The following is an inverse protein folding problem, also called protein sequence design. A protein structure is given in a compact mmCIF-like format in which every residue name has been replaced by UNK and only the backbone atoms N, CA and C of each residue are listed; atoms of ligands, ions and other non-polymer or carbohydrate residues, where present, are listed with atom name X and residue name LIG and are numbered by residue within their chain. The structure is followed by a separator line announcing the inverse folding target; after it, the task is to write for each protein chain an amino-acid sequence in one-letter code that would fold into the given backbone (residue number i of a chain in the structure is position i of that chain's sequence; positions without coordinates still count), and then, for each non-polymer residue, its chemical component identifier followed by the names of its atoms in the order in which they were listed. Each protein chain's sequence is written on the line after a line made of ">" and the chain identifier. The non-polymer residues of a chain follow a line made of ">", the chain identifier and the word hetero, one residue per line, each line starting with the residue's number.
data_IF_887420551841
#
_entry.id   IF_887420551841
#
_cell.length_a   1.000
_cell.length_b   1.000
_cell.length_c   1.000
_cell.angle_alpha   90.00
_cell.angle_beta   90.00
_cell.angle_gamma   90.00
#
_symmetry.space_group_name_H-M   'P 1'
#
loop_
_entity.id
_entity.type
_entity.pdbx_description
1 polymer ?
#
# COMPACT_ATOMS: atom_id res chain seq x y z
N UNK A 1 -7.64 18.37 14.16
CA UNK A 1 -7.06 16.75 15.16
C UNK A 1 -7.00 16.19 13.37
N UNK A 2 -5.59 15.94 13.60
CA UNK A 2 -5.08 14.97 12.60
C UNK A 2 -5.72 13.67 12.74
N UNK A 3 -6.34 13.10 11.99
CA UNK A 3 -6.60 12.01 12.10
C UNK A 3 -5.92 10.88 11.20
N UNK A 4 -4.68 10.14 12.62
CA UNK A 4 -3.74 9.39 11.93
C UNK A 4 -4.02 7.58 12.25
N UNK A 5 -4.23 7.02 10.65
CA UNK A 5 -4.42 5.54 11.28
C UNK A 5 -3.23 5.17 12.30
N UNK A 6 -4.07 4.10 13.14
CA UNK A 6 -2.75 3.45 14.07
C UNK A 6 -1.69 2.65 13.01
N UNK A 7 -0.35 2.78 13.21
CA UNK A 7 0.30 1.77 12.14
C UNK A 7 1.34 1.41 13.56
N UNK A 8 1.14 0.41 14.40
CA UNK A 8 2.11 -0.32 15.13
C UNK A 8 3.33 -1.12 13.99
N UNK A 9 4.60 -0.74 14.89
CA UNK A 9 5.49 -1.50 14.50
C UNK A 9 5.84 -3.13 14.65
N UNK A 10 4.92 -3.62 15.62
CA UNK A 10 4.28 -4.70 16.08
C UNK A 10 4.29 -5.76 14.56
N UNK A 11 4.56 -6.91 14.91
CA UNK A 11 3.76 -7.83 13.74
C UNK A 11 2.06 -8.61 14.38
N UNK A 12 1.18 -7.92 15.46
CA UNK A 12 0.17 -8.24 16.02
C UNK A 12 -0.90 -8.69 14.52
N UNK A 13 -1.68 -8.82 14.97
CA UNK A 13 -2.96 -8.84 13.73
C UNK A 13 -3.59 -7.63 13.26
N UNK A 14 -3.77 -7.13 14.44
CA UNK A 14 -4.37 -5.66 14.80
C UNK A 14 -3.12 -4.95 13.95
N UNK A 15 -1.38 -4.42 13.67
CA UNK A 15 -0.88 -4.14 13.36
C UNK A 15 -0.64 -4.41 11.88
N UNK A 16 -0.89 -5.52 11.30
CA UNK A 16 -1.06 -6.47 10.04
C UNK A 16 -2.31 -5.90 9.27
N UNK A 17 -3.31 -6.10 9.94
CA UNK A 17 -4.61 -5.66 9.21
C UNK A 17 -4.91 -3.58 9.14
N UNK A 18 -4.11 -3.11 10.03
CA UNK A 18 -4.06 -1.68 9.74
C UNK A 18 -3.13 -1.02 8.42
N UNK A 19 -1.94 -2.35 8.04
CA UNK A 19 -0.87 -2.22 7.14
C UNK A 19 -1.63 -2.46 5.69
N UNK A 20 -2.85 -3.28 5.88
CA UNK A 20 -2.95 -4.06 5.06
C UNK A 20 -4.22 -2.79 4.12
N UNK A 21 -4.76 -2.01 5.44
CA UNK A 21 -6.22 -1.20 4.60
C UNK A 21 -5.23 0.24 4.43
N UNK A 22 -3.99 0.63 5.22
CA UNK A 22 -3.17 1.86 4.68
C UNK A 22 -2.68 1.32 2.85
N UNK A 23 -1.92 0.07 2.59
CA UNK A 23 -1.63 0.00 1.36
C UNK A 23 -2.75 -0.06 0.19
N UNK A 24 -3.93 -0.93 0.36
CA UNK A 24 -5.15 -0.72 -0.30
C UNK A 24 -5.63 0.41 -0.56
N UNK A 25 -5.41 1.44 0.38
CA UNK A 25 -6.07 2.59 0.31
C UNK A 25 -4.70 3.83 -0.53
N UNK A 26 -3.54 3.54 -0.49
CA UNK A 26 -2.49 3.66 -1.48
C UNK A 26 -2.68 3.35 -2.89
N UNK A 27 -3.07 2.01 -2.68
CA UNK A 27 -3.24 1.45 -3.90
C UNK A 27 -4.49 2.03 -5.01
N UNK A 28 -5.30 1.98 -4.50
CA UNK A 28 -6.45 2.71 -4.91
C UNK A 28 -6.40 4.62 -5.50
N UNK A 29 -5.49 4.90 -4.65
CA UNK A 29 -5.36 6.45 -5.05
C UNK A 29 -4.32 6.51 -5.88
N UNK A 30 -3.94 5.73 -6.18
CA UNK A 30 -2.64 5.49 -7.35
C UNK A 30 -3.13 5.09 -8.45
N UNK A 31 -3.93 4.18 -8.55
CA UNK A 31 -5.33 3.69 -9.76
C UNK A 31 -6.26 5.06 -9.88
N UNK A 32 -6.22 5.90 -9.17
CA UNK A 32 -7.48 7.03 -9.41
C UNK A 32 -6.77 8.08 -9.90
N UNK A 33 -5.54 8.33 -9.28
CA UNK A 33 -4.43 9.25 -9.97
C UNK A 33 -4.18 8.73 -11.51
N UNK A 34 -3.81 8.08 -11.61
CA UNK A 34 -2.71 7.70 -13.06
C UNK A 34 -3.75 7.40 -14.19
N UNK A 35 -4.90 6.06 -13.46
CA UNK A 35 -5.73 5.19 -14.16
C UNK A 35 -7.11 5.81 -14.51
N UNK A 36 -7.48 6.33 -13.52
CA UNK A 36 -8.88 7.10 -13.50
C UNK A 36 -9.41 8.56 -14.18
N UNK A 37 -8.93 8.69 -15.22
CA UNK A 37 -9.07 9.94 -15.73
C UNK A 37 -9.95 9.70 -17.48
N UNK A 38 -10.01 11.00 -17.74
CA UNK A 38 -10.78 11.08 -18.91
C UNK A 38 -10.24 10.76 -20.27
N UNK A 39 -9.17 11.25 -20.11
CA UNK A 39 -7.85 10.96 -21.31
C UNK A 39 -6.62 10.55 -21.24
N UNK A 40 -5.64 10.21 -21.72
CA UNK A 40 -4.71 9.95 -21.36
C UNK A 40 -3.54 10.92 -21.80
N UNK A 41 -4.07 11.31 -23.26
CA UNK A 41 -3.21 11.99 -23.84
C UNK A 41 -2.63 13.74 -23.35
N UNK A 42 -3.55 13.97 -22.72
CA UNK A 42 -3.16 15.40 -21.96
C UNK A 42 -2.40 14.55 -20.55
N UNK A 43 -1.38 15.65 -20.23
CA UNK A 43 -0.43 15.98 -18.95
C UNK A 43 -1.56 16.09 -17.66
N UNK A 44 -1.34 15.52 -17.02
CA UNK A 44 -2.09 15.37 -15.63
C UNK A 44 -2.00 16.82 -15.52
N UNK A 45 -1.08 17.52 -15.30
CA UNK A 45 -1.32 19.02 -14.80
C UNK A 45 -2.27 19.96 -16.33
N UNK A 46 -2.90 18.96 -17.17
CA UNK A 46 -3.89 19.95 -17.72
C UNK A 46 -5.17 20.50 -17.10
N UNK A 47 -5.53 20.24 -15.93
CA UNK A 47 -7.01 20.11 -15.04
C UNK A 47 -7.94 19.96 -16.01
N UNK A 48 -7.67 19.04 -17.12
CA UNK A 48 -8.95 18.17 -17.88
C UNK A 48 -10.07 17.96 -17.28
N UNK A 49 -9.39 16.89 -16.14
CA UNK A 49 -10.66 15.81 -15.26
C UNK A 49 -11.54 17.02 -14.74
N UNK A 50 -11.50 17.86 -14.40
CA UNK A 50 -12.04 19.35 -13.60
C UNK A 50 -13.32 20.36 -14.59
N UNK A 51 -12.16 20.31 -15.75
CA UNK A 51 -12.95 20.88 -16.36
C UNK A 51 -14.29 20.26 -17.19
N UNK A 52 -13.53 18.79 -17.35
CA UNK A 52 -15.21 17.88 -17.82
C UNK A 52 -16.27 17.77 -17.20
N UNK A 53 -15.76 17.73 -15.56
CA UNK A 53 -16.57 17.66 -14.22
C UNK A 53 -17.35 18.83 -14.35
N UNK A 54 -16.43 20.12 -14.30
CA UNK A 54 -17.76 21.17 -14.97
C UNK A 54 -18.46 21.43 -16.20
N UNK A 55 -17.89 21.18 -16.56
CA UNK A 55 -18.36 20.99 -18.24
C UNK A 55 -19.54 19.94 -17.66
N UNK A 56 -19.51 18.43 -17.53
CA UNK A 56 -21.03 17.65 -17.32
C UNK A 56 -21.95 18.47 -16.63
N UNK A 57 -21.67 18.98 -15.26
CA UNK A 57 -22.76 19.73 -14.22
C UNK A 57 -23.66 20.84 -14.82
N UNK A 58 -22.95 21.27 -16.00
CA UNK A 58 -23.73 22.53 -16.70
C UNK A 58 -24.27 21.85 -18.55
N UNK A 59 -23.54 21.05 -18.91
CA UNK A 59 -24.20 20.41 -20.03
C UNK A 59 -23.60 19.20 -20.18
N UNK A 60 -23.96 18.30 -20.19
CA UNK A 60 -23.97 16.77 -19.85
C UNK A 60 -23.54 16.39 -21.18
N UNK A 61 -24.26 16.81 -21.83
CA UNK A 61 -24.57 16.41 -23.88
C UNK A 61 -22.98 16.91 -24.19
N UNK A 62 -22.64 18.22 -23.60
CA UNK A 62 -21.75 19.07 -24.56
C UNK A 62 -20.10 18.12 -23.97
N UNK A 63 -20.04 17.94 -22.53
CA UNK A 63 -19.39 17.14 -22.26
C UNK A 63 -18.71 15.83 -22.62
N UNK A 64 -20.19 15.20 -23.07
CA UNK A 64 -19.90 13.69 -23.97
C UNK A 64 -19.31 13.94 -25.24
N UNK A 65 -19.55 15.07 -26.03
CA UNK A 65 -19.18 14.91 -27.10
C UNK A 65 -17.95 15.39 -27.00
N UNK A 66 -16.87 16.53 -25.98
CA UNK A 66 -15.71 16.78 -26.03
C UNK A 66 -15.14 15.54 -25.51
N UNK A 67 -15.53 14.84 -24.47
CA UNK A 67 -14.82 13.56 -24.31
C UNK A 67 -14.58 12.79 -25.39
N UNK A 68 -15.53 12.72 -26.18
CA UNK A 68 -15.69 11.29 -27.16
C UNK A 68 -14.41 11.92 -28.13
N UNK A 69 -14.29 13.64 -28.59
CA UNK A 69 -13.42 13.61 -29.55
C UNK A 69 -11.78 13.66 -28.75
N UNK A 70 -11.59 14.07 -27.64
CA UNK A 70 -10.61 13.75 -27.05
C UNK A 70 -10.01 12.40 -27.35
N UNK A 71 -10.73 11.44 -27.10
CA UNK A 71 -10.67 9.81 -27.10
C UNK A 71 -10.07 9.54 -28.64
N UNK A 72 -10.58 10.30 -29.48
CA UNK A 72 -10.72 9.98 -30.60
C UNK A 72 -9.16 10.33 -31.39
N UNK A 73 -8.52 11.14 -30.74
CA UNK A 73 -8.02 11.73 -31.13
C UNK A 73 -6.10 10.98 -31.85
N UNK A 74 -6.27 9.99 -30.78
CA UNK A 74 -4.90 8.81 -31.17
C UNK A 74 -5.05 7.81 -30.23
N UNK A 75 -5.75 6.79 -30.72
CA UNK A 75 -6.27 5.88 -30.15
C UNK A 75 -5.08 4.93 -29.63
N UNK A 76 -4.14 4.85 -30.37
CA UNK A 76 -2.52 4.38 -30.00
C UNK A 76 -2.15 4.55 -29.38
N UNK A 77 -2.02 6.31 -28.66
CA UNK A 77 -1.18 6.80 -28.10
C UNK A 77 -2.12 6.88 -26.60
N UNK A 78 -3.36 6.49 -26.47
CA UNK A 78 -4.02 6.45 -25.11
C UNK A 78 -3.38 4.91 -24.77
N UNK A 79 -3.67 3.68 -25.54
CA UNK A 79 -3.27 3.00 -25.12
C UNK A 79 -1.63 2.63 -24.82
N UNK A 80 -0.97 3.53 -25.71
CA UNK A 80 0.78 3.83 -24.86
C UNK A 80 0.70 4.50 -23.70
N UNK A 81 0.13 5.29 -23.42
CA UNK A 81 0.08 5.64 -22.14
C UNK A 81 -0.36 5.02 -21.06
N UNK A 82 -1.44 4.78 -21.19
CA UNK A 82 -2.47 4.18 -20.39
C UNK A 82 -1.06 2.55 -19.87
N UNK A 83 -0.76 2.30 -20.89
CA UNK A 83 0.35 1.15 -20.05
C UNK A 83 1.68 1.42 -19.16
N UNK A 84 2.02 3.10 -19.95
CA UNK A 84 3.33 3.55 -18.52
C UNK A 84 2.59 4.35 -17.85
N UNK A 85 1.20 4.26 -17.32
CA UNK A 85 0.35 4.73 -16.03
C UNK A 85 0.32 3.85 -15.56
N UNK A 86 -0.24 2.46 -15.48
CA UNK A 86 -0.44 1.11 -15.22
C UNK A 86 1.57 0.61 -14.04
N UNK A 87 2.21 0.67 -15.16
CA UNK A 87 3.90 0.61 -14.34
C UNK A 87 4.11 1.77 -13.76
N UNK A 88 3.58 2.64 -13.35
CA UNK A 88 4.02 3.94 -12.78
C UNK A 88 2.85 3.61 -11.35
N UNK A 89 2.05 3.29 -11.25
CA UNK A 89 1.03 2.79 -10.14
C UNK A 89 1.92 1.74 -9.57
N UNK A 90 2.35 0.52 -10.68
CA UNK A 90 3.03 -0.59 -10.06
C UNK A 90 4.33 -0.50 -9.54
N UNK A 91 4.96 0.90 -9.93
CA UNK A 91 6.20 0.79 -9.12
C UNK A 91 6.34 1.89 -7.89
N UNK A 92 4.85 3.04 -7.67
CA UNK A 92 4.74 3.52 -7.10
C UNK A 92 4.35 2.84 -5.64
N UNK A 93 3.89 1.90 -5.71
CA UNK A 93 3.18 1.10 -4.83
C UNK A 93 4.31 -0.14 -4.66
N UNK A 94 4.88 -0.43 -4.95
CA UNK A 94 5.93 -1.40 -5.14
C UNK A 94 7.00 -0.66 -3.76
N UNK A 95 7.48 0.44 -4.42
CA UNK A 95 8.40 1.31 -3.32
C UNK A 95 8.14 1.40 -1.84
N UNK A 96 6.76 0.86 -1.71
CA UNK A 96 6.29 0.89 -0.06
C UNK A 96 6.60 0.04 0.38
N UNK A 97 6.21 -1.29 -0.29
CA UNK A 97 7.07 -2.74 0.16
C UNK A 97 8.07 -3.37 -0.14
N UNK A 98 9.75 -2.01 -0.33
CA UNK A 98 10.77 -2.26 -0.72
C UNK A 98 11.48 -3.66 0.53
N UNK A 99 10.89 -3.57 1.72
CA UNK A 99 11.30 -4.53 2.87
C UNK A 99 10.53 -6.09 2.61
N UNK A 100 9.89 -6.42 1.17
CA UNK A 100 9.70 -7.32 1.16
C UNK A 100 10.97 -8.28 1.05
N UNK A 101 10.99 -10.02 1.23
CA UNK A 101 11.45 -10.79 0.82
C UNK A 101 11.95 -10.79 -0.77
N UNK A 102 12.12 -11.10 -1.58
CA UNK A 102 12.61 -11.16 -2.93
C UNK A 102 11.51 -12.39 -3.52
N UNK A 103 11.26 -13.64 -2.86
CA UNK A 103 10.61 -14.26 -3.23
C UNK A 103 9.39 -14.08 -3.05
N UNK A 104 8.42 -12.85 -2.44
CA UNK A 104 7.30 -12.91 -2.81
C UNK A 104 7.25 -11.33 -3.30
N UNK A 105 8.37 -10.81 -4.29
CA UNK A 105 8.61 -9.07 -4.75
C UNK A 105 7.84 -9.56 -6.21
N UNK A 106 8.35 -10.20 -6.44
CA UNK A 106 7.29 -10.63 -8.07
C UNK A 106 6.24 -10.60 -8.19
N UNK A 107 5.72 -11.87 -7.23
CA UNK A 107 4.43 -12.29 -7.16
C UNK A 107 3.30 -10.76 -6.65
N UNK A 108 3.80 -9.94 -5.64
CA UNK A 108 3.09 -9.12 -4.99
C UNK A 108 3.05 -8.34 -6.75
N UNK A 109 4.49 -7.60 -7.53
CA UNK A 109 4.09 -6.60 -8.67
C UNK A 109 3.47 -7.08 -9.16
N UNK A 110 3.73 -8.42 -9.93
CA UNK A 110 2.63 -9.40 -10.73
C UNK A 110 0.71 -8.95 -10.57
N UNK A 111 0.86 -9.20 -8.98
CA UNK A 111 -0.57 -8.73 -8.61
C UNK A 111 -1.03 -7.54 -8.64
N UNK A 112 -0.14 -6.76 -8.40
CA UNK A 112 -0.71 -4.62 -8.89
C UNK A 112 -1.07 -4.18 -10.02
N UNK A 113 -0.02 -5.01 -11.04
CA UNK A 113 0.11 -4.64 -11.77
C UNK A 113 -1.16 -5.75 -12.74
N UNK A 114 -1.38 -6.61 -12.67
CA UNK A 114 -2.52 -7.33 -13.05
C UNK A 114 -4.27 -6.72 -12.29
N UNK A 115 -3.85 -5.83 -11.15
CA UNK A 115 -5.00 -5.01 -10.90
C UNK A 115 -5.17 -3.83 -11.71
N UNK A 116 -3.80 -3.12 -11.34
CA UNK A 116 -4.02 -1.83 -12.23
C UNK A 116 -4.22 -2.35 -13.71
N UNK A 117 -3.93 -3.40 -14.16
CA UNK A 117 -4.68 -3.42 -15.91
C UNK A 117 -6.02 -3.59 -16.12
N UNK A 118 -6.97 -4.49 -14.74
CA UNK A 118 -8.04 -4.71 -14.88
C UNK A 118 -8.63 -3.31 -14.61
N UNK A 119 -8.38 -2.35 -13.71
CA UNK A 119 -9.21 -1.06 -13.25
C UNK A 119 -8.76 -0.34 -14.89
N UNK A 120 -8.06 -0.61 -15.81
CA UNK A 120 -7.85 0.27 -16.86
C UNK A 120 -8.48 -0.29 -17.80
N UNK A 121 -9.24 -1.53 -18.15
CA UNK A 121 -9.79 -2.31 -18.90
C UNK A 121 -11.18 -1.85 -18.55
N UNK A 122 -11.52 -1.62 -17.06
CA UNK A 122 -13.18 -1.52 -16.45
C UNK A 122 -13.38 0.11 -16.73
N UNK A 123 -12.55 0.92 -16.65
CA UNK A 123 -11.92 2.27 -16.82
C UNK A 123 -12.18 2.74 -18.06
N UNK A 124 -11.70 2.28 -18.81
CA UNK A 124 -11.79 2.08 -20.46
C UNK A 124 -13.42 2.27 -21.09
N UNK A 125 -14.55 1.29 -20.27
CA UNK A 125 -15.67 1.34 -20.50
C UNK A 125 -16.35 2.49 -20.04
N UNK A 126 -16.08 3.04 -19.30
CA UNK A 126 -16.63 4.69 -18.29
C UNK A 126 -16.27 5.77 -19.11
N UNK A 127 -14.85 5.47 -19.71
CA UNK A 127 -14.40 6.73 -20.64
C UNK A 127 -15.38 6.90 -21.42
N UNK A 128 -15.82 5.98 -22.39
CA UNK A 128 -16.90 5.86 -23.56
C UNK A 128 -18.00 6.02 -23.58
N UNK A 129 -18.78 5.65 -21.87
CA UNK A 129 -20.29 5.90 -21.78
C UNK A 129 -21.11 7.33 -21.96
N UNK A 130 -21.90 7.54 -21.70
CA UNK A 130 -23.13 8.75 -22.41
C UNK A 130 -22.87 9.46 -20.95
N UNK A 131 -22.91 9.52 -20.34
CA UNK A 131 -22.91 9.59 -18.58
C UNK A 131 -21.25 9.91 -18.41
N UNK A 132 -20.60 11.05 -17.33
CA UNK A 132 -19.44 11.07 -16.62
C UNK A 132 -19.73 10.67 -15.80
N UNK A 133 -18.84 9.38 -15.53
CA UNK A 133 -18.40 8.94 -14.16
C UNK A 133 -17.32 9.57 -13.87
N UNK A 134 -17.34 9.77 -11.93
CA UNK A 134 -16.16 10.15 -11.18
C UNK A 134 -16.17 8.96 -10.31
N UNK A 135 -14.53 9.17 -9.62
CA UNK A 135 -14.45 8.25 -8.46
C UNK A 135 -14.03 9.70 -7.29
N UNK A 136 -15.28 9.14 -6.67
CA UNK A 136 -14.68 10.48 -5.41
C UNK A 136 -14.39 9.72 -3.74
N UNK A 137 -13.16 10.07 -3.62
CA UNK A 137 -12.52 9.90 -2.13
C UNK A 137 -13.62 11.06 -0.57
N UNK A 138 -14.22 12.10 -0.98
CA UNK A 138 -14.45 12.73 0.06
C UNK A 138 -15.69 12.70 -0.62
N UNK A 139 -16.94 12.12 -0.13
CA UNK A 139 -18.79 12.32 -0.82
C UNK A 139 -19.05 13.39 0.27
N UNK A 140 -18.66 13.72 1.17
CA UNK A 140 -19.35 14.69 2.47
C UNK A 140 -18.87 16.19 1.96
N UNK A 141 -18.02 16.28 0.93
CA UNK A 141 -18.31 17.73 0.00
C UNK A 141 -19.07 17.61 -0.61
N UNK A 142 -20.29 16.89 -0.81
CA UNK A 142 -21.24 17.09 -1.70
C UNK A 142 -22.25 16.57 -0.94
N UNK A 143 -22.78 16.70 0.46
CA UNK A 143 -23.24 16.91 1.56
C UNK A 143 -23.55 15.08 1.25
N UNK A 144 -23.14 14.32 0.87
CA UNK A 144 -23.73 12.52 1.43
C UNK A 144 -22.72 12.16 2.29
N UNK A 145 -23.52 11.97 3.17
CA UNK A 145 -23.17 10.82 4.72
C UNK A 145 -22.78 9.63 4.41
N UNK A 146 -23.12 8.69 3.81
CA UNK A 146 -23.35 7.76 3.39
C UNK A 146 -22.37 6.93 3.08
N UNK A 147 -21.72 5.78 3.88
CA UNK A 147 -20.52 5.33 3.95
C UNK A 147 -20.94 3.41 4.13
N UNK A 148 -19.82 2.55 3.91
CA UNK A 148 -19.87 0.99 4.17
C UNK A 148 -18.46 0.65 4.92
N UNK A 149 -18.36 0.09 6.17
CA UNK A 149 -17.21 -0.11 6.80
C UNK A 149 -16.33 -1.14 5.78
N UNK A 150 -15.24 -0.78 5.89
CA UNK A 150 -14.16 -1.84 5.22
C UNK A 150 -13.87 -3.19 6.26
N UNK A 151 -14.19 -4.16 6.02
CA UNK A 151 -13.82 -5.55 5.94
C UNK A 151 -12.72 -6.24 6.18
N UNK A 152 -12.14 -6.71 7.16
CA UNK A 152 -10.49 -7.20 7.17
C UNK A 152 -11.43 -8.50 6.34
N UNK A 153 -10.35 -9.36 5.82
CA UNK A 153 -10.28 -10.77 5.30
C UNK A 153 -11.12 -11.94 6.01
N UNK A 154 -10.46 -11.57 7.63
CA UNK A 154 -10.24 -12.59 8.52
C UNK A 154 -12.14 -12.36 8.87
N UNK A 155 -13.15 -11.48 8.54
CA UNK A 155 -14.49 -11.25 8.76
C UNK A 155 -15.19 -10.85 7.92
N UNK A 156 -14.92 -11.34 6.51
CA UNK A 156 -15.79 -11.16 5.19
C UNK A 156 -16.84 -12.25 5.62
N UNK A 157 -17.01 -13.14 6.69
CA UNK A 157 -17.98 -13.66 6.83
C UNK A 157 -19.54 -13.29 7.45
N UNK A 158 -19.58 -12.56 8.11
CA UNK A 158 -19.90 -11.80 9.47
C UNK A 158 -21.02 -10.81 9.05
N UNK A 159 -20.91 -10.21 8.26
CA UNK A 159 -21.09 -8.42 7.86
C UNK A 159 -22.78 -8.21 6.98
N UNK A 160 -23.54 -7.87 7.48
CA UNK A 160 -24.80 -7.05 6.53
C UNK A 160 -24.29 -6.27 5.49
N UNK A 161 -24.75 -6.01 4.63
CA UNK A 161 -25.00 -5.31 3.61
C UNK A 161 -25.31 -3.67 3.44
N UNK A 162 -25.62 -2.95 4.68
CA UNK A 162 -26.46 -1.75 5.25
C UNK A 162 -25.34 -0.82 4.74
N UNK A 163 -25.43 0.40 3.86
CA UNK A 163 -24.33 1.52 4.31
C UNK A 163 -25.21 2.40 5.59
N UNK A 164 -23.83 3.11 6.75
CA UNK A 164 -24.07 3.71 7.84
C UNK A 164 -23.81 4.98 7.78
N UNK A 165 -24.82 5.74 7.97
CA UNK A 165 -24.31 7.83 7.84
C UNK A 165 -23.22 7.87 8.98
N UNK A 166 -22.53 8.73 8.47
CA UNK A 166 -21.17 9.05 9.08
C UNK A 166 -21.15 10.26 9.87
N UNK A 167 -20.79 9.64 11.24
CA UNK A 167 -20.37 10.30 12.27
C UNK A 167 -19.15 11.02 11.91
N UNK A 168 -19.12 12.46 12.22
CA UNK A 168 -18.12 13.63 11.95
C UNK A 168 -16.60 13.26 12.69
N UNK A 169 -16.59 12.47 13.45
CA UNK A 169 -15.43 12.35 14.40
C UNK A 169 -14.67 11.25 14.23
N UNK A 170 -14.98 10.01 13.56
CA UNK A 170 -15.06 8.79 13.79
C UNK A 170 -14.00 8.07 12.24
N UNK A 171 -14.56 8.53 11.12
CA UNK A 171 -13.86 8.34 9.54
C UNK A 171 -12.15 8.68 9.94
N UNK A 172 -11.16 7.48 9.90
CA UNK A 172 -9.98 7.23 9.42
C UNK A 172 -8.95 7.67 8.27
N UNK A 173 -9.59 6.86 7.44
CA UNK A 173 -9.05 6.30 6.29
C UNK A 173 -10.32 5.95 4.82
N UNK A 174 -10.44 7.02 4.07
CA UNK A 174 -11.81 6.32 3.00
C UNK A 174 -10.19 5.16 2.00
N UNK A 175 -10.74 3.74 2.10
CA UNK A 175 -9.82 2.37 1.85
C UNK A 175 -10.25 2.65 0.48
N UNK A 176 -11.65 2.24 0.08
CA UNK A 176 -11.90 2.46 -1.47
C UNK A 176 -12.90 3.64 -1.72
N UNK A 177 -12.68 4.45 -3.12
CA UNK A 177 -13.47 4.97 -3.09
C UNK A 177 -14.60 4.91 -3.78
N UNK A 178 -16.01 6.05 -3.96
CA UNK A 178 -17.27 5.50 -4.68
C UNK A 178 -17.06 6.04 -5.69
N UNK A 179 -18.03 4.98 -6.78
CA UNK A 179 -18.56 6.13 -8.20
C UNK A 179 -19.93 6.40 -8.52
N UNK A 180 -19.66 7.56 -8.92
CA UNK A 180 -20.58 8.38 -9.06
C UNK A 180 -21.08 8.87 -10.44
N UNK A 181 -22.10 9.49 -10.76
CA UNK A 181 -22.17 10.30 -12.35
C UNK A 181 -22.26 11.41 -12.04
N UNK A 182 -22.33 12.66 -13.00
CA UNK A 182 -22.28 13.52 -13.08
C UNK A 182 -22.56 14.32 -14.16
N UNK A 183 -23.93 15.05 -13.91
CA UNK A 183 -25.08 15.17 -14.95
C UNK A 183 -25.52 16.20 -14.69
N UNK A 184 -26.01 17.37 -15.29
CA UNK A 184 -26.54 18.27 -15.22
C UNK A 184 -27.03 19.70 -13.89
N UNK A 185 -25.94 19.21 -13.07
CA UNK A 185 -26.30 19.62 -11.79
C UNK A 185 -26.45 18.58 -10.50
N UNK A 186 -26.42 17.50 -10.71
CA UNK A 186 -26.24 16.28 -10.19
C UNK A 186 -25.38 15.59 -10.05
N UNK A 187 -25.10 14.93 -8.85
CA UNK A 187 -23.45 14.25 -8.51
C UNK A 187 -24.44 12.74 -8.06
N UNK A 188 -24.93 11.89 -8.52
CA UNK A 188 -25.55 10.45 -7.84
C UNK A 188 -24.74 9.56 -7.93
N UNK A 189 -24.55 9.05 -6.49
CA UNK A 189 -23.95 7.56 -6.07
C UNK A 189 -23.96 6.56 -6.39
N UNK A 190 -23.26 5.62 -7.16
CA UNK A 190 -23.38 4.07 -7.80
C UNK A 190 -23.13 3.39 -6.12
N UNK A 191 -22.07 3.54 -5.70
CA UNK A 191 -21.67 2.62 -4.49
C UNK A 191 -21.26 3.65 -3.53
N UNK A 192 -20.63 2.89 -2.40
CA UNK A 192 -20.58 3.80 -1.70
C UNK A 192 -19.03 3.94 -0.94
N UNK A 193 -18.30 4.72 -0.41
CA UNK A 193 -16.92 5.03 0.22
C UNK A 193 -17.21 3.62 0.94
N UNK A 194 -15.51 3.04 0.96
CA UNK A 194 -15.56 1.88 2.02
C UNK A 194 -14.20 2.53 2.73
N UNK A 195 -14.69 2.87 4.37
CA UNK A 195 -13.73 3.26 5.06
C UNK A 195 -13.52 2.97 6.38
N UNK A 196 -12.07 3.05 6.81
CA UNK A 196 -11.37 2.78 8.03
C UNK A 196 -12.25 3.57 9.38
N UNK A 197 -13.17 3.32 10.17
CA UNK A 197 -13.32 4.13 11.24
C UNK A 197 -12.68 3.58 12.79
N UNK A 198 -12.92 4.74 12.89
CA UNK A 198 -11.58 4.77 14.95
C UNK A 198 -12.40 3.77 15.87
N UNK A 199 -13.57 3.92 15.83
CA UNK A 199 -14.58 2.70 16.64
C UNK A 199 -14.14 1.19 15.91
N UNK A 200 -13.72 0.85 15.26
CA UNK A 200 -13.59 -0.77 14.34
C UNK A 200 -12.61 -1.11 15.70
N UNK A 201 -12.83 -2.46 15.77
CA UNK A 201 -11.86 -3.15 17.20
C UNK A 201 -10.67 -3.41 16.62
N UNK A 202 -9.93 -3.44 15.23
CA UNK A 202 -8.86 -3.48 15.19
C UNK A 202 -7.70 -2.25 15.04
N UNK A 203 -8.61 -1.03 14.72
CA UNK A 203 -8.48 0.30 14.70
C UNK A 203 -8.05 0.76 16.46
N UNK A 204 -9.00 -0.18 17.17
CA UNK A 204 -9.14 0.22 18.70
C UNK A 204 -7.77 -0.51 19.33
N UNK A 205 -7.38 -1.91 19.18
CA UNK A 205 -6.35 -2.40 19.26
C UNK A 205 -5.50 -2.11 18.94
N UNK A 206 -4.98 -1.65 17.23
CA UNK A 206 -3.79 -0.67 17.34
C UNK A 206 -3.13 -0.06 17.84
N UNK A 207 -4.36 1.29 17.91
CA UNK A 207 -4.17 2.07 19.30
C UNK A 207 -3.72 2.18 20.25
N UNK A 208 -4.18 1.08 20.95
CA UNK A 208 -3.93 0.52 22.20
C UNK A 208 -2.65 0.01 22.35
N UNK A 209 -1.82 -0.57 21.34
CA UNK A 209 -0.58 -1.06 20.96
C UNK A 209 0.47 0.31 20.88
N UNK A 210 0.18 1.31 19.99
CA UNK A 210 0.75 2.64 20.09
C UNK A 210 1.45 3.04 20.96
N UNK A 211 -0.16 3.18 21.69
CA UNK A 211 0.58 3.85 23.40
C UNK A 211 1.36 3.25 24.33
N UNK A 212 1.19 1.64 24.08
CA UNK A 212 2.20 0.79 25.23
C UNK A 212 3.63 0.54 24.62
N UNK A 213 3.94 0.85 23.32
CA UNK A 213 5.63 0.55 22.95
C UNK A 213 6.49 2.40 23.73
N UNK A 214 6.92 1.55 24.44
CA UNK A 214 7.67 2.54 25.06
C UNK A 214 8.91 3.47 24.30
N UNK A 215 8.98 4.35 24.14
CA UNK A 215 10.01 5.37 23.29
C UNK A 215 11.09 5.03 23.81
N UNK A 216 11.85 4.85 22.90
CA UNK A 216 13.85 4.95 22.39
C UNK A 216 14.45 3.60 22.95
N UNK A 217 15.67 3.90 22.46
CA UNK A 217 15.85 2.54 22.16
C UNK A 217 17.01 1.85 22.38
N UNK A 218 17.28 0.12 22.89
CA UNK A 218 18.29 -0.62 23.43
C UNK A 218 19.82 -0.02 22.50
N UNK A 219 20.41 0.49 22.51
CA UNK A 219 21.90 0.53 22.32
C UNK A 219 22.29 -0.34 22.85
N UNK A 220 22.35 -1.66 22.17
CA UNK A 220 23.28 -2.67 23.25
C UNK A 220 24.58 -2.21 23.13
N UNK A 221 25.76 -1.53 24.21
CA UNK A 221 26.57 -1.15 24.42
C UNK A 221 27.07 -3.03 24.24
N UNK A 222 28.20 -3.61 23.74
CA UNK A 222 29.39 -4.52 23.49
C UNK A 222 29.82 -4.26 25.11
N UNK A 223 29.70 -4.68 26.23
CA UNK A 223 30.06 -4.76 27.11
C UNK A 223 31.71 -5.40 27.68
N UNK A 224 32.55 -3.43 27.76
CA UNK A 224 33.39 -4.34 27.87
C UNK A 224 34.31 -5.50 28.52
N UNK A 225 34.92 -6.10 27.86
CA UNK A 225 35.63 -7.68 28.76
C UNK A 225 36.14 -7.19 30.10
N UNK A 226 35.73 -7.18 30.98
CA UNK A 226 36.59 -7.19 32.42
C UNK A 226 37.38 -8.26 32.30
N UNK A 227 38.67 -8.42 31.60
CA UNK A 227 39.72 -8.82 32.09
C UNK A 227 40.22 -8.98 33.34
N UNK A 228 40.02 -9.49 34.34
CA UNK A 228 40.66 -9.85 35.68
C UNK A 228 42.06 -10.73 35.29
N UNK A 229 42.85 -10.33 35.36
CA UNK A 229 44.27 -10.96 35.43
C UNK A 229 44.24 -11.67 36.92
N UNK A 230 44.11 -13.18 36.38
CA UNK A 230 44.50 -14.19 37.51
C UNK A 230 46.05 -14.35 37.62
N UNK A 231 46.86 -13.69 38.61
CA UNK A 231 48.19 -14.15 38.36
C UNK A 231 47.98 -15.17 39.29
N UNK A 232 48.69 -16.48 38.73
CA UNK A 232 49.10 -17.81 39.92
C UNK A 232 50.11 -18.57 39.24
N UNK A 233 51.05 -18.42 40.39
CA UNK A 233 52.41 -18.81 41.23
C UNK A 233 52.99 -20.00 41.14
N UNK A 234 53.39 -20.40 40.13
CA UNK A 234 53.91 -21.79 39.38
C UNK A 234 54.80 -22.29 40.72
N UNK A 235 54.89 -23.07 42.12
CA UNK A 235 55.34 -23.84 42.72
C UNK A 235 55.77 -25.56 42.10
N UNK A 236 56.76 -25.69 41.78
CA UNK A 236 57.02 -27.36 41.18
C UNK A 236 56.92 -28.34 42.36
N UNK A 237 56.87 -29.48 41.81
CA UNK A 237 57.20 -31.02 42.30
C UNK A 237 57.09 -32.05 41.19
N UNK A 238 57.60 -33.10 41.51
CA UNK A 238 57.66 -34.23 40.64
C UNK A 238 57.39 -35.42 40.46
N UNK A 239 57.57 -36.16 39.41
CA UNK A 239 57.29 -37.69 39.90
C UNK A 239 55.63 -38.19 39.11
N UNK A 240 56.05 -38.84 37.74
CA UNK A 240 57.01 -39.46 37.03
C UNK A 240 56.28 -41.11 36.20
N UNK A 241 57.36 -41.26 35.22
CA UNK A 241 56.75 -42.29 34.61
C UNK A 241 56.07 -42.88 33.55
N UNK A 242 56.72 -42.46 32.33
CA UNK A 242 56.38 -44.45 31.06
C UNK A 242 55.36 -44.63 29.96
N UNK A 243 55.95 -44.36 28.91
CA UNK A 243 55.28 -45.44 28.20
C UNK A 243 54.88 -44.54 26.46
N UNK A 244 56.11 -44.42 25.89
CA UNK A 244 56.71 -45.60 24.47
C UNK A 244 55.76 -45.69 23.51
N UNK A 245 55.13 -45.24 22.46
CA UNK A 245 55.78 -45.48 20.90
C UNK A 245 55.48 -45.55 19.86
N UNK A 246 56.36 -44.42 19.17
CA UNK A 246 56.19 -44.47 17.18
C UNK A 246 55.20 -44.58 16.55
N UNK A 247 55.36 -43.42 15.33
CA UNK A 247 54.49 -43.10 13.83
C UNK A 247 54.89 -42.03 13.42
N UNK A 248 55.88 -42.34 12.48
CA UNK A 248 56.69 -41.71 11.27
C UNK A 248 55.60 -41.04 10.70
N UNK A 249 55.29 -39.59 10.24
CA UNK A 249 56.23 -38.57 9.12
C UNK A 249 55.74 -38.74 7.69
N UNK A 250 55.68 -37.66 7.15
CA UNK A 250 55.74 -37.38 5.98
C UNK A 250 54.49 -36.37 4.80
N UNK A 251 55.04 -35.01 5.26
CA UNK A 251 56.19 -34.34 3.69
C UNK A 251 55.01 -34.55 2.72
N UNK A 252 54.66 -33.92 1.78
CA UNK A 252 54.63 -32.29 1.19
C UNK A 252 53.63 -31.57 0.42
N UNK A 253 53.26 -30.13 1.11
CA UNK A 253 53.82 -29.66 -0.41
C UNK A 253 53.50 -29.27 -1.93
N UNK A 254 52.64 -28.29 -2.55
CA UNK A 254 52.78 -28.07 -3.72
C UNK A 254 51.37 -27.68 -4.39
N UNK A 255 50.42 -26.14 -4.42
CA UNK A 255 51.15 -25.17 -5.07
C UNK A 255 50.94 -25.02 -6.71
N UNK A 256 50.08 -24.28 -7.03
CA UNK A 256 49.28 -23.52 -8.14
C UNK A 256 48.88 -23.59 -9.02
N UNK A 257 47.60 -23.52 -8.91
CA UNK A 257 46.73 -22.07 -10.18
C UNK A 257 47.52 -21.78 -11.61
N UNK A 258 46.69 -21.86 -12.54
CA UNK A 258 46.30 -21.76 -13.65
C UNK A 258 45.42 -21.82 -14.41
#
# INVERSE_FOLDING_TARGET
>A
MQHHVPLPLSNSDAAKDMRLAVLLAILAREIDRHIFHPTYILSEDSHIRETLVNLAMKDSKKEFFCRQILLSIDPNKEQEILGERIRTVTRNVMRLLSGLPEAFYSEMRDAIEGLATQAGELWSRFRRAERKYEVDFDPLKWGDDEWRPFVFPDQAGAVGESPVARTLSESLLTVFPRICTVEDGIRDAYTFVIELNRSMPQCVAAGKELIREPSSPTSNGRGASNRQRRISIASSSMNGQNGVSLGKKGKQEGSKQG
#
